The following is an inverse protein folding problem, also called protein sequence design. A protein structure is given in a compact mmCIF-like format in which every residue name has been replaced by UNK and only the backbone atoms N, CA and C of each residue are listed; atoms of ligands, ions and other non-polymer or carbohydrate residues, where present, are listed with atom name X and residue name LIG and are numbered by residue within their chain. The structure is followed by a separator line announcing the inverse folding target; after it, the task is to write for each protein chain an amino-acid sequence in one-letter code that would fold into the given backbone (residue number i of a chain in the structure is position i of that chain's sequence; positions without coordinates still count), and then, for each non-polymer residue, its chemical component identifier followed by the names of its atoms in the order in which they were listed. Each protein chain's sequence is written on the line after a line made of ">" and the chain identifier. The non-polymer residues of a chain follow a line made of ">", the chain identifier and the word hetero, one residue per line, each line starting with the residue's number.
data_IF_093417963201
#
_entry.id   IF_093417963201
#
_cell.length_a   1.000
_cell.length_b   1.000
_cell.length_c   1.000
_cell.angle_alpha   90.00
_cell.angle_beta   90.00
_cell.angle_gamma   90.00
#
_symmetry.space_group_name_H-M   'P 1'
#
loop_
_entity.id
_entity.type
_entity.pdbx_description
1 polymer ?
#
# COMPACT_ATOMS: atom_id res chain seq x y z
N UNK A 1 48.09 15.08 -41.51
CA UNK A 1 48.14 15.08 -40.39
C UNK A 1 46.60 15.96 -39.60
N UNK A 2 45.65 15.03 -39.98
CA UNK A 2 45.20 14.81 -39.01
C UNK A 2 44.54 15.43 -38.13
N UNK A 3 42.93 15.98 -38.01
CA UNK A 3 42.40 16.63 -37.02
C UNK A 3 41.16 17.10 -37.13
N UNK A 4 40.11 16.16 -37.50
CA UNK A 4 38.58 15.84 -37.43
C UNK A 4 37.95 16.64 -36.61
N UNK A 5 37.53 17.90 -36.22
CA UNK A 5 36.40 18.38 -35.13
C UNK A 5 35.61 18.05 -35.20
N UNK A 6 34.95 16.85 -34.86
CA UNK A 6 33.75 16.33 -34.78
C UNK A 6 33.62 16.89 -33.54
N UNK A 7 32.86 17.38 -32.63
CA UNK A 7 32.11 18.20 -31.37
C UNK A 7 31.36 17.22 -31.06
N UNK A 8 31.07 16.13 -30.25
CA UNK A 8 30.50 15.16 -29.41
C UNK A 8 29.13 15.59 -28.86
N UNK A 9 28.30 16.40 -29.29
CA UNK A 9 27.41 16.91 -28.45
C UNK A 9 26.71 15.57 -28.07
N UNK A 10 27.06 15.29 -26.09
CA UNK A 10 26.72 14.19 -25.34
C UNK A 10 25.03 14.62 -25.07
N UNK A 11 23.84 14.07 -25.89
CA UNK A 11 22.85 14.51 -25.09
C UNK A 11 22.42 13.56 -23.96
N UNK A 12 22.81 14.49 -22.70
CA UNK A 12 22.11 13.53 -21.54
C UNK A 12 20.62 13.29 -21.47
N UNK A 13 20.10 12.33 -21.72
CA UNK A 13 19.09 12.01 -21.71
C UNK A 13 18.45 11.95 -20.28
N UNK A 14 18.08 12.95 -20.14
CA UNK A 14 17.11 12.96 -18.12
C UNK A 14 16.02 11.64 -18.25
N UNK A 15 16.14 10.57 -18.01
CA UNK A 15 15.29 9.65 -17.80
C UNK A 15 14.38 10.32 -16.65
N UNK A 16 13.63 11.28 -16.86
CA UNK A 16 12.40 11.61 -15.48
C UNK A 16 11.69 10.14 -15.34
N UNK A 17 11.59 9.69 -13.85
CA UNK A 17 10.75 8.25 -13.99
C UNK A 17 9.19 9.03 -13.83
N UNK A 18 8.70 8.73 -15.28
CA UNK A 18 7.40 8.53 -15.27
C UNK A 18 6.94 7.72 -13.43
N UNK A 19 6.09 8.50 -12.72
CA UNK A 19 5.05 8.30 -11.78
C UNK A 19 4.31 7.48 -12.21
N UNK A 20 4.43 6.25 -12.71
CA UNK A 20 2.84 5.56 -13.09
C UNK A 20 1.96 5.41 -11.19
N UNK A 21 0.97 6.17 -11.49
CA UNK A 21 -0.09 6.26 -10.43
C UNK A 21 -0.84 4.95 -10.28
N UNK A 22 -1.35 4.40 -9.53
CA UNK A 22 -1.95 3.38 -9.35
C UNK A 22 -3.27 3.59 -10.35
N UNK A 23 -4.02 2.65 -11.05
CA UNK A 23 -5.28 3.33 -11.62
C UNK A 23 -6.58 2.65 -10.91
N UNK A 24 -7.70 3.55 -10.94
CA UNK A 24 -8.77 2.53 -9.97
C UNK A 24 -8.57 1.55 -10.32
N UNK A 25 -8.84 0.99 -11.57
CA UNK A 25 -8.91 -0.62 -11.38
C UNK A 25 -7.43 -1.51 -10.58
N UNK A 26 -6.67 -1.58 -10.90
CA UNK A 26 -5.46 -2.02 -9.80
C UNK A 26 -5.96 -1.48 -8.41
N UNK A 27 -6.21 -0.15 -7.83
CA UNK A 27 -6.63 0.07 -6.49
C UNK A 27 -8.32 -1.16 -6.16
N UNK A 28 -9.43 -1.54 -7.11
CA UNK A 28 -10.17 -2.35 -7.10
C UNK A 28 -9.61 -3.66 -7.05
N UNK A 29 -8.53 -4.32 -7.69
CA UNK A 29 -8.08 -5.51 -7.41
C UNK A 29 -7.43 -5.82 -6.35
N UNK A 30 -6.85 -4.57 -5.61
CA UNK A 30 -5.96 -4.96 -4.99
C UNK A 30 -6.79 -4.88 -3.55
N UNK A 31 -7.81 -3.77 -3.68
CA UNK A 31 -8.81 -4.47 -2.52
C UNK A 31 -9.58 -5.28 -2.53
N UNK A 32 -9.74 -6.28 -3.97
CA UNK A 32 -10.66 -7.93 -3.79
C UNK A 32 -9.65 -8.41 -3.17
N UNK A 33 -8.41 -8.63 -3.63
CA UNK A 33 -7.28 -9.44 -2.95
C UNK A 33 -6.93 -8.96 -1.45
N UNK A 34 -7.02 -8.60 -1.19
CA UNK A 34 -6.97 -8.30 0.51
C UNK A 34 -7.84 -8.57 1.02
N UNK A 35 -9.59 -8.65 0.32
CA UNK A 35 -10.72 -8.78 1.00
C UNK A 35 -10.95 -10.31 0.71
N UNK A 36 -10.34 -10.71 -0.36
CA UNK A 36 -10.36 -12.32 0.06
C UNK A 36 -9.62 -13.32 0.90
N UNK A 37 -8.08 -12.52 0.89
CA UNK A 37 -6.85 -13.79 1.47
C UNK A 37 -6.79 -13.27 2.99
N UNK A 38 -7.68 -11.80 3.27
CA UNK A 38 -7.37 -11.52 4.75
C UNK A 38 -8.86 -11.66 5.44
N UNK A 39 -9.56 -12.25 4.64
CA UNK A 39 -11.12 -12.42 5.43
C UNK A 39 -11.00 -13.25 6.85
N UNK A 40 -10.20 -14.34 6.61
CA UNK A 40 -10.26 -15.09 8.06
C UNK A 40 -9.63 -14.26 9.40
N UNK A 41 -9.12 -13.21 8.92
CA UNK A 41 -8.52 -12.35 10.38
C UNK A 41 -9.45 -11.68 10.98
N UNK A 42 -10.65 -10.98 10.28
CA UNK A 42 -12.10 -10.65 11.14
C UNK A 42 -12.65 -11.33 12.20
N UNK A 43 -12.35 -12.88 11.59
CA UNK A 43 -12.76 -13.96 12.70
C UNK A 43 -11.52 -14.25 13.73
N UNK A 44 -10.89 -13.69 13.77
CA UNK A 44 -9.43 -13.75 14.97
C UNK A 44 -8.60 -14.75 15.00
N UNK A 45 -8.59 -15.06 13.13
CA UNK A 45 -7.56 -16.11 12.88
C UNK A 45 -6.24 -15.21 12.42
N UNK A 46 -4.83 -15.32 12.44
CA UNK A 46 -3.67 -15.19 11.91
C UNK A 46 -3.61 -15.14 10.35
N UNK A 47 -3.08 -14.21 9.79
CA UNK A 47 -2.93 -13.69 8.58
C UNK A 47 -2.55 -14.87 7.77
N UNK A 48 -2.74 -15.56 6.67
CA UNK A 48 -1.74 -16.52 5.96
C UNK A 48 -0.54 -15.58 5.32
N UNK A 49 0.07 -16.34 4.61
CA UNK A 49 0.90 -15.84 3.73
C UNK A 49 0.65 -15.20 2.60
N UNK A 50 -0.60 -15.69 1.60
CA UNK A 50 -0.99 -14.56 0.98
C UNK A 50 -1.73 -13.73 1.27
N UNK A 51 -2.40 -13.49 2.35
CA UNK A 51 -2.91 -11.97 2.64
C UNK A 51 -1.68 -11.25 3.56
N UNK A 52 -0.63 -12.11 3.81
CA UNK A 52 0.38 -11.14 4.42
C UNK A 52 1.44 -10.68 3.15
N UNK A 53 1.42 -11.15 1.59
CA UNK A 53 1.91 -10.79 0.86
C UNK A 53 1.07 -9.64 0.05
N UNK A 54 0.03 -9.66 0.00
CA UNK A 54 -1.05 -8.36 -0.19
C UNK A 54 -0.71 -7.41 0.73
N UNK A 55 -0.97 -7.77 2.12
CA UNK A 55 -0.44 -6.31 2.89
C UNK A 55 1.05 -5.80 2.88
N UNK A 56 1.43 -6.17 2.54
CA UNK A 56 2.72 -5.55 1.97
C UNK A 56 3.08 -4.95 1.41
N UNK A 57 2.38 -5.39 0.11
CA UNK A 57 1.83 -4.79 -1.25
C UNK A 57 1.08 -4.00 -1.84
N UNK A 58 0.50 -3.94 -0.41
CA UNK A 58 -1.11 -2.81 -0.53
C UNK A 58 -0.44 -1.08 -1.16
N UNK A 59 -1.20 -0.40 -1.91
CA UNK A 59 -1.17 0.61 -1.60
C UNK A 59 -1.97 1.59 -0.76
N UNK A 60 -1.45 2.72 0.01
CA UNK A 60 -2.10 3.28 0.95
C UNK A 60 -3.23 4.03 -0.17
N UNK A 61 -2.64 4.50 -0.89
CA UNK A 61 -4.43 5.85 -1.48
C UNK A 61 -5.33 4.61 -2.29
N UNK A 62 -5.23 3.18 -2.39
CA UNK A 62 -5.99 2.57 -2.84
C UNK A 62 -7.01 1.79 -1.51
N UNK A 63 -6.06 1.90 -0.65
CA UNK A 63 -6.59 0.77 1.03
C UNK A 63 -7.53 2.23 1.71
N UNK A 64 -7.13 3.76 1.80
CA UNK A 64 -8.03 4.95 2.72
C UNK A 64 -9.12 4.80 1.80
N UNK A 65 -9.54 4.97 1.06
CA UNK A 65 -10.82 5.42 0.43
C UNK A 65 -11.54 4.27 0.90
N UNK A 66 -11.28 3.25 0.51
CA UNK A 66 -12.09 2.04 1.35
C UNK A 66 -12.71 2.01 2.64
N UNK A 67 -11.36 2.36 3.76
CA UNK A 67 -11.86 2.42 5.01
C UNK A 67 -12.67 3.58 5.56
N UNK A 68 -13.39 3.78 4.99
CA UNK A 68 -15.03 4.32 5.47
C UNK A 68 -15.90 3.80 6.87
N UNK A 69 -16.41 4.57 7.71
CA UNK A 69 -17.34 4.18 8.21
C UNK A 69 -17.53 2.90 8.91
N UNK A 70 -18.17 2.33 7.47
CA UNK A 70 -18.75 0.77 7.88
C UNK A 70 -17.63 -0.12 8.32
N UNK A 71 -16.11 -0.35 7.24
CA UNK A 71 -15.22 -0.65 7.78
C UNK A 71 -14.54 -0.21 8.85
N UNK A 72 -14.56 1.00 9.22
CA UNK A 72 -13.99 1.46 10.49
C UNK A 72 -14.51 1.03 11.67
N UNK A 73 -16.07 0.71 11.58
CA UNK A 73 -16.73 0.56 13.16
C UNK A 73 -16.23 -1.59 12.83
N UNK A 74 -16.16 -2.37 12.23
CA UNK A 74 -15.54 -3.69 11.89
C UNK A 74 -13.92 -3.76 12.90
N UNK A 75 -13.36 -2.66 12.42
CA UNK A 75 -12.04 -2.69 12.60
C UNK A 75 -11.74 -2.29 14.18
N UNK A 76 -12.45 -1.29 14.37
CA UNK A 76 -12.48 -0.72 15.87
C UNK A 76 -13.37 -2.17 16.40
N UNK A 77 -14.12 -2.74 16.40
CA UNK A 77 -14.41 -4.05 17.24
C UNK A 77 -13.54 -5.01 17.31
N UNK A 78 -12.59 -4.93 16.48
CA UNK A 78 -11.21 -6.30 16.23
C UNK A 78 -10.52 -5.23 17.63
N UNK A 79 -10.43 -4.11 17.22
CA UNK A 79 -8.86 -3.26 18.07
C UNK A 79 -8.31 -2.41 16.98
N UNK A 80 -8.09 -1.64 17.10
CA UNK A 80 -7.27 -0.61 15.64
C UNK A 80 -6.19 -0.67 16.10
N UNK A 81 -5.29 -1.27 17.34
CA UNK A 81 -4.28 -1.54 18.16
C UNK A 81 -4.00 -2.76 17.54
N UNK A 82 -5.01 -4.38 17.83
CA UNK A 82 -4.54 -5.39 16.80
C UNK A 82 -4.47 -5.79 15.65
N UNK A 83 -5.20 -4.80 14.62
CA UNK A 83 -5.39 -4.32 13.71
C UNK A 83 -3.61 -3.95 13.39
N UNK A 84 -3.26 -2.92 13.65
CA UNK A 84 -1.88 -2.56 13.29
C UNK A 84 -0.55 -3.65 13.57
N UNK A 85 -0.57 -4.05 14.92
CA UNK A 85 0.14 -5.26 15.70
C UNK A 85 0.15 -6.50 14.04
N UNK A 86 -1.24 -6.63 13.77
CA UNK A 86 -1.16 -7.98 12.46
C UNK A 86 -0.51 -7.34 11.27
N UNK A 87 -0.76 -6.17 10.77
CA UNK A 87 -0.16 -5.47 9.46
C UNK A 87 1.37 -5.83 10.03
N UNK A 88 1.94 -4.79 11.32
CA UNK A 88 3.53 -4.99 11.50
C UNK A 88 3.81 -6.50 11.02
N UNK A 89 3.33 -7.71 11.86
CA UNK A 89 3.80 -9.01 11.85
C UNK A 89 3.56 -9.50 10.69
N UNK A 90 2.87 -8.60 9.60
CA UNK A 90 3.03 -9.44 8.29
C UNK A 90 4.39 -8.47 7.87
N UNK A 91 5.20 -7.68 8.08
CA UNK A 91 6.17 -6.98 7.94
C UNK A 91 5.80 -5.54 7.62
N UNK A 92 4.57 -4.96 7.76
CA UNK A 92 4.31 -3.81 6.94
C UNK A 92 4.25 -2.66 7.86
N UNK A 93 5.05 -1.41 8.02
CA UNK A 93 4.97 -0.62 9.01
C UNK A 93 4.42 0.06 8.75
N UNK A 94 3.48 0.69 9.89
CA UNK A 94 2.27 1.34 9.94
C UNK A 94 2.51 2.79 10.38
N UNK A 95 2.19 4.18 9.78
CA UNK A 95 2.40 5.19 10.26
C UNK A 95 1.74 5.39 11.88
N UNK A 96 2.67 6.25 12.71
CA UNK A 96 1.27 6.73 14.01
C UNK A 96 0.69 7.94 13.78
N UNK A 97 -0.37 8.27 14.56
CA UNK A 97 -1.04 9.14 14.42
C UNK A 97 -1.66 9.49 12.91
N UNK A 98 -1.20 8.40 11.83
CA UNK A 98 -1.99 8.44 10.49
C UNK A 98 -3.27 8.43 10.51
N UNK A 99 -4.09 9.45 9.87
CA UNK A 99 -5.50 9.00 9.42
C UNK A 99 -5.92 8.56 8.02
N UNK A 100 -6.25 7.45 8.20
CA UNK A 100 -6.42 6.84 6.41
C UNK A 100 -8.26 6.19 6.51
N UNK A 101 -8.72 7.34 5.82
CA UNK A 101 -10.38 6.72 6.12
C UNK A 101 -11.09 7.70 7.17
N UNK A 102 -11.77 7.03 7.52
CA UNK A 102 -12.24 6.92 8.91
C UNK A 102 -11.91 6.10 10.35
N UNK A 103 -10.26 6.03 9.92
CA UNK A 103 -9.57 4.79 11.13
C UNK A 103 -8.64 6.21 11.07
N UNK A 104 -7.70 6.05 12.39
CA UNK A 104 -6.75 7.02 12.69
C UNK A 104 -5.73 5.84 13.86
N UNK A 105 -4.43 5.48 12.88
CA UNK A 105 -3.53 4.99 14.04
C UNK A 105 -3.23 5.00 15.34
N UNK A 106 -3.01 4.73 16.33
CA UNK A 106 -2.42 4.76 17.37
C UNK A 106 -1.15 5.49 17.60
N UNK A 107 -0.78 6.55 18.80
CA UNK A 107 0.50 6.90 18.76
C UNK A 107 1.71 6.42 19.03
#
# INVERSE_FOLDING_TARGET
>A
MLGKWVGMLILVSVVVPMAHGVTPSECKNEKNNLVNNCRPVIFGRNPSAGCCQNVRDAHIECVCPYLGPKAAAVIKGIGVTRVVKLIEGCGRSVPRNYKCGSITTPP
#
